data_IF_769444302918
#
_entry.id   IF_769444302918
#
_cell.length_a   1.000
_cell.length_b   1.000
_cell.length_c   1.000
_cell.angle_alpha   90.00
_cell.angle_beta   90.00
_cell.angle_gamma   90.00
#
_symmetry.space_group_name_H-M   'P 1'
#
loop_
_entity.id
_entity.type
_entity.pdbx_description
1 polymer ?
#
# COMPACT_ATOMS: atom_id res chain seq x y z
N UNK A 1 2.07 -28.06 -0.89
CA UNK A 1 0.96 -27.71 -0.63
C UNK A 1 -0.13 -28.53 0.17
N UNK A 2 -0.63 -28.31 1.34
CA UNK A 2 -1.50 -28.93 2.17
C UNK A 2 -2.97 -30.10 1.20
N UNK A 3 -3.23 -30.95 1.39
CA UNK A 3 -4.08 -31.21 0.94
C UNK A 3 -5.88 -30.74 1.52
N UNK A 4 -6.54 -30.04 0.98
CA UNK A 4 -7.41 -29.22 0.94
C UNK A 4 -7.64 -27.77 0.89
N UNK A 5 -6.28 -27.13 0.58
CA UNK A 5 -5.93 -25.91 0.43
C UNK A 5 -6.72 -25.31 -0.51
N UNK A 6 -8.03 -24.61 -0.21
CA UNK A 6 -8.43 -23.68 -1.38
C UNK A 6 -7.83 -22.60 -1.72
N UNK A 7 -6.84 -22.44 -2.83
CA UNK A 7 -6.15 -21.41 -3.05
C UNK A 7 -6.98 -20.79 -3.45
N UNK A 8 -8.49 -20.45 -4.14
CA UNK A 8 -8.89 -19.32 -4.62
C UNK A 8 -9.52 -18.48 -3.52
N UNK A 9 -10.21 -19.09 -2.66
CA UNK A 9 -10.51 -18.61 -0.92
C UNK A 9 -9.19 -17.53 -0.36
N UNK A 10 -8.43 -18.18 -0.67
CA UNK A 10 -6.68 -17.57 0.10
C UNK A 10 -6.60 -16.91 -0.53
N UNK A 11 -6.33 -16.45 -2.28
CA UNK A 11 -5.53 -15.43 -3.15
C UNK A 11 -6.55 -14.74 -2.80
N UNK A 12 -8.24 -14.43 -2.95
CA UNK A 12 -9.47 -13.65 -2.47
C UNK A 12 -9.26 -12.97 -1.21
N UNK A 13 -9.02 -13.60 0.18
CA UNK A 13 -8.76 -12.89 1.23
C UNK A 13 -7.21 -12.18 1.47
N UNK A 14 -6.26 -12.54 0.46
CA UNK A 14 -5.19 -12.17 0.61
C UNK A 14 -5.00 -10.87 -0.55
N UNK A 15 -5.59 -10.68 -1.16
CA UNK A 15 -5.37 -9.60 -2.04
C UNK A 15 -5.27 -8.80 -1.82
N UNK A 16 -6.19 -8.16 -1.29
CA UNK A 16 -6.11 -6.56 -0.22
C UNK A 16 -4.40 -6.05 0.50
N UNK A 17 -4.13 -7.15 1.07
CA UNK A 17 -2.68 -7.20 2.13
C UNK A 17 -1.65 -7.28 0.65
N UNK A 18 -1.74 -8.38 -0.21
CA UNK A 18 -0.61 -8.14 -0.93
C UNK A 18 -0.59 -7.04 -1.62
N UNK A 19 -1.76 -5.91 -2.50
CA UNK A 19 -1.90 -4.75 -2.62
C UNK A 19 -1.44 -3.82 -2.10
N UNK A 20 -1.60 -4.05 -0.77
CA UNK A 20 -1.70 -2.51 -0.11
C UNK A 20 0.31 -2.74 0.10
N UNK A 21 0.43 -4.04 0.27
CA UNK A 21 2.45 -4.40 -0.13
C UNK A 21 2.84 -3.93 -0.90
N UNK A 22 2.67 -3.81 -1.86
CA UNK A 22 2.98 -4.27 -3.03
C UNK A 22 2.80 -2.22 -3.46
N UNK A 23 1.93 -1.36 -3.04
CA UNK A 23 1.84 -0.38 -2.76
C UNK A 23 3.14 0.62 -1.79
N UNK A 24 2.85 -0.47 -0.54
CA UNK A 24 3.78 0.52 0.19
C UNK A 24 5.88 0.32 -0.36
N UNK A 25 5.70 -0.98 -1.19
CA UNK A 25 7.03 -1.07 -1.84
C UNK A 25 7.48 -0.21 -2.32
N UNK A 26 6.29 0.33 -3.39
CA UNK A 26 6.97 1.57 -4.44
C UNK A 26 6.94 2.99 -3.85
N UNK A 27 6.15 3.09 -2.34
CA UNK A 27 6.11 4.36 -2.04
C UNK A 27 7.34 4.34 -0.95
N UNK A 28 7.96 3.29 -0.35
CA UNK A 28 9.22 3.05 0.36
C UNK A 28 10.45 3.48 -0.80
N UNK A 29 10.04 2.80 -1.99
CA UNK A 29 11.46 3.21 -2.99
C UNK A 29 11.57 4.62 -3.45
N UNK A 30 10.38 5.32 -3.79
CA UNK A 30 10.30 6.22 -4.26
C UNK A 30 10.37 7.55 -3.19
N UNK A 31 10.52 7.26 -1.73
CA UNK A 31 11.29 8.16 -0.30
C UNK A 31 12.60 8.02 -0.31
N UNK A 32 13.38 6.69 -0.81
CA UNK A 32 14.38 6.12 -0.60
C UNK A 32 15.17 7.41 -1.64
N UNK A 33 14.77 7.01 -3.28
CA UNK A 33 15.08 8.23 -4.38
C UNK A 33 15.16 9.28 -4.08
N UNK A 34 14.14 9.60 -3.27
CA UNK A 34 13.58 11.15 -3.24
C UNK A 34 14.54 12.19 -2.31
N UNK A 35 14.84 11.17 -1.20
CA UNK A 35 15.29 11.88 0.21
C UNK A 35 17.24 11.54 -0.17
N UNK A 36 17.43 10.57 -1.16
CA UNK A 36 18.82 10.03 -1.20
C UNK A 36 19.55 9.35 0.32
N UNK A 37 18.45 8.25 0.49
CA UNK A 37 18.47 7.53 1.73
C UNK A 37 19.58 6.60 1.22
N UNK A 38 20.63 6.15 2.24
CA UNK A 38 21.76 5.43 1.77
C UNK A 38 21.73 4.68 3.61
N UNK A 39 22.51 3.09 3.55
CA UNK A 39 23.21 2.85 4.53
C UNK A 39 24.35 3.28 4.87
N UNK A 40 24.62 3.34 6.24
CA UNK A 40 26.10 3.96 5.92
C UNK A 40 26.74 3.19 7.13
N UNK A 41 28.03 3.23 7.36
CA UNK A 41 28.84 1.76 8.18
C UNK A 41 28.49 2.26 9.41
N UNK A 42 28.25 4.16 10.52
CA UNK A 42 27.91 4.26 11.14
C UNK A 42 26.36 3.11 11.43
N UNK A 43 25.29 3.50 10.75
CA UNK A 43 23.83 2.89 11.01
C UNK A 43 24.75 0.96 11.15
N UNK A 44 25.51 0.54 10.63
CA UNK A 44 25.80 -0.85 10.74
C UNK A 44 26.61 -1.13 11.96
N UNK A 45 27.20 -0.01 12.76
CA UNK A 45 28.30 -0.28 13.86
C UNK A 45 26.79 -0.04 15.02
N UNK A 46 26.09 1.41 14.81
CA UNK A 46 24.46 1.39 15.48
C UNK A 46 23.95 -0.10 16.18
N UNK A 47 23.62 -0.90 14.63
CA UNK A 47 23.13 -2.28 14.53
C UNK A 47 23.67 -3.10 15.16
N UNK A 48 24.30 -3.64 15.03
CA UNK A 48 25.46 -5.01 15.63
C UNK A 48 25.73 -4.51 17.28
N UNK A 49 25.86 -2.79 17.55
CA UNK A 49 25.62 -2.79 18.95
C UNK A 49 24.43 -3.06 19.54
N UNK A 50 23.37 -2.29 18.93
CA UNK A 50 21.84 -2.81 19.51
C UNK A 50 21.44 -4.00 19.70
N UNK A 51 22.06 -4.84 19.17
CA UNK A 51 21.69 -6.44 18.76
C UNK A 51 22.75 -7.44 19.77
N UNK A 52 23.62 -6.93 19.82
CA UNK A 52 24.76 -7.81 21.42
C UNK A 52 24.23 -7.09 22.18
N UNK A 53 23.82 -5.76 22.61
CA UNK A 53 23.39 -5.44 23.84
C UNK A 53 24.40 -5.48 25.19
N UNK A 54 24.10 -5.80 26.22
CA UNK A 54 24.99 -6.27 27.46
C UNK A 54 25.34 -7.76 27.22
N UNK A 55 25.40 -8.29 26.03
CA UNK A 55 26.41 -9.45 26.15
C UNK A 55 27.76 -9.58 25.73
N UNK A 56 28.63 -10.15 26.66
CA UNK A 56 29.67 -10.28 26.43
C UNK A 56 30.23 -11.46 25.69
N UNK A 57 29.72 -11.85 25.81
CA UNK A 57 30.08 -13.45 24.81
C UNK A 57 30.46 -13.31 23.16
N UNK A 58 29.71 -11.97 22.78
CA UNK A 58 30.34 -11.84 21.42
C UNK A 58 30.55 -10.41 21.28
N UNK A 59 31.77 -9.63 20.63
CA UNK A 59 31.43 -8.03 20.39
C UNK A 59 30.65 -7.61 19.06
N UNK A 60 30.18 -6.21 18.99
CA UNK A 60 29.78 -6.21 17.84
C UNK A 60 30.40 -6.18 16.63
N UNK A 61 31.94 -5.77 16.25
CA UNK A 61 32.87 -6.49 15.50
C UNK A 61 32.81 -7.58 14.82
N UNK A 62 32.58 -8.61 15.39
CA UNK A 62 32.30 -10.34 15.28
C UNK A 62 31.15 -10.70 15.07
N UNK A 63 30.10 -10.29 15.65
CA UNK A 63 28.73 -9.98 14.83
C UNK A 63 28.84 -9.35 13.17
N UNK A 64 29.87 -8.43 13.39
CA UNK A 64 29.33 -7.68 11.90
C UNK A 64 30.37 -8.52 11.16
N UNK A 65 31.38 -9.09 11.14
CA UNK A 65 32.20 -10.04 10.46
C UNK A 65 31.82 -11.24 9.95
N UNK A 66 30.56 -11.93 10.78
CA UNK A 66 30.03 -13.03 10.64
C UNK A 66 29.06 -12.98 9.22
N UNK A 67 28.03 -11.38 9.57
CA UNK A 67 26.89 -10.91 8.63
C UNK A 67 27.75 -11.15 7.45
N UNK A 68 28.82 -10.06 7.55
CA UNK A 68 29.23 -9.98 5.86
C UNK A 68 30.03 -11.34 5.47
N UNK A 69 29.97 -12.20 6.15
CA UNK A 69 30.59 -13.79 5.40
C UNK A 69 29.30 -14.29 4.72
N UNK A 70 28.28 -13.75 5.18
CA UNK A 70 26.86 -13.98 4.36
C UNK A 70 26.09 -12.95 3.93
N UNK A 71 26.37 -12.51 2.34
CA UNK A 71 25.49 -11.69 2.00
C UNK A 71 23.96 -11.62 1.64
N UNK A 72 23.52 -12.32 1.74
CA UNK A 72 21.87 -12.62 2.06
C UNK A 72 21.67 -11.83 3.26
N UNK A 73 22.38 -12.09 4.31
CA UNK A 73 22.37 -11.77 6.00
C UNK A 73 22.27 -10.01 6.25
N UNK A 74 23.47 -10.06 5.22
CA UNK A 74 24.20 -8.05 5.13
C UNK A 74 22.99 -6.84 4.14
N UNK A 75 21.93 -8.17 3.61
CA UNK A 75 20.88 -7.48 2.45
C UNK A 75 20.00 -7.62 3.64
N UNK A 76 19.73 -8.86 4.20
CA UNK A 76 18.46 -8.77 5.25
C UNK A 76 18.66 -7.49 6.57
N UNK A 77 19.94 -7.16 6.63
CA UNK A 77 19.98 -5.97 7.56
C UNK A 77 20.09 -4.97 7.07
N UNK A 78 20.67 -4.17 5.45
CA UNK A 78 20.30 -3.04 4.49
C UNK A 78 19.17 -2.78 4.72
N UNK A 79 17.91 -3.75 4.34
CA UNK A 79 17.17 -3.27 3.97
C UNK A 79 16.25 -3.14 4.98
N UNK A 80 16.51 -3.91 6.44
CA UNK A 80 15.91 -3.48 7.58
C UNK A 80 16.08 -1.81 8.25
N UNK A 81 17.49 -1.47 8.34
CA UNK A 81 17.91 0.00 8.49
C UNK A 81 17.26 1.35 7.40
N UNK A 82 16.90 0.73 6.06
CA UNK A 82 16.76 1.47 5.28
C UNK A 82 15.53 1.95 5.66
N UNK A 83 14.81 0.90 5.85
CA UNK A 83 12.91 1.42 6.27
C UNK A 83 12.84 1.64 8.04
N UNK A 84 14.07 1.65 8.99
CA UNK A 84 13.89 2.49 9.60
C UNK A 84 13.93 3.62 9.29
N UNK A 85 15.03 4.18 8.93
CA UNK A 85 15.28 5.55 8.14
C UNK A 85 14.18 6.06 7.22
N UNK A 86 13.40 5.71 6.40
CA UNK A 86 12.01 5.52 5.50
C UNK A 86 10.76 6.03 6.79
N UNK A 87 11.12 5.31 7.55
CA UNK A 87 9.85 5.73 9.00
C UNK A 87 10.43 6.91 9.28
N UNK A 88 11.73 7.33 9.64
CA UNK A 88 12.01 8.45 10.58
C UNK A 88 11.90 9.57 9.74
N UNK A 89 11.70 9.79 8.58
CA UNK A 89 11.40 11.13 7.44
C UNK A 89 9.93 10.95 7.44
N UNK A 90 9.13 9.85 7.21
CA UNK A 90 7.83 10.55 7.70
C UNK A 90 7.67 10.82 8.74
N UNK A 91 8.13 10.12 9.60
CA UNK A 91 7.47 10.87 10.86
C UNK A 91 7.47 12.22 11.12
N UNK A 92 8.80 12.61 10.52
CA UNK A 92 9.52 14.14 10.64
C UNK A 92 8.41 14.98 9.89
N UNK A 93 7.72 14.41 8.99
CA UNK A 93 6.69 15.13 7.86
C UNK A 93 5.82 14.95 8.72
N UNK A 94 4.92 14.27 9.11
CA UNK A 94 3.95 13.45 9.87
C UNK A 94 3.17 13.92 11.15
N UNK A 95 2.07 14.55 11.16
CA UNK A 95 1.46 15.13 12.27
C UNK A 95 1.54 14.11 13.41
N UNK A 96 2.16 13.94 14.44
CA UNK A 96 2.05 13.03 15.37
C UNK A 96 0.83 13.40 16.57
N UNK A 97 -0.08 12.75 17.18
CA UNK A 97 -1.01 13.34 17.68
C UNK A 97 -0.89 11.61 18.69
N UNK A 98 -0.20 12.44 20.03
CA UNK A 98 -0.37 11.21 21.04
C UNK A 98 -1.85 11.11 21.57
N UNK A 99 -2.27 10.25 21.99
CA UNK A 99 -3.88 9.80 22.44
C UNK A 99 -3.98 8.43 23.50
N UNK A 100 -4.98 8.17 24.14
CA UNK A 100 -5.42 7.51 24.91
C UNK A 100 -5.43 5.93 24.43
N UNK A 101 -5.79 4.55 24.78
CA UNK A 101 -6.39 3.88 24.21
C UNK A 101 -7.80 3.97 23.64
N UNK A 102 -8.86 4.59 24.40
CA UNK A 102 -10.03 5.11 24.56
C UNK A 102 -10.04 6.03 23.11
N UNK A 103 -9.17 7.22 23.16
CA UNK A 103 -9.33 8.36 22.70
C UNK A 103 -9.25 7.85 21.31
N UNK A 104 -8.01 6.99 20.89
CA UNK A 104 -7.88 6.44 19.44
C UNK A 104 -8.89 5.45 19.14
N UNK A 105 -9.63 4.63 19.48
CA UNK A 105 -10.97 3.77 19.52
C UNK A 105 -11.71 5.07 18.59
N UNK A 106 -12.14 6.06 19.51
CA UNK A 106 -13.04 6.82 19.06
C UNK A 106 -12.58 7.40 17.68
N UNK A 107 -11.75 7.98 17.69
CA UNK A 107 -10.68 8.53 16.67
C UNK A 107 -11.12 7.80 15.33
N UNK A 108 -10.32 6.14 15.28
CA UNK A 108 -10.72 5.15 14.42
C UNK A 108 -12.21 5.06 13.95
N UNK A 109 -12.93 5.24 14.64
CA UNK A 109 -14.49 4.97 14.64
C UNK A 109 -14.78 5.64 13.59
N UNK A 110 -14.93 7.20 14.24
CA UNK A 110 -15.53 8.44 13.57
C UNK A 110 -14.43 8.41 12.13
N UNK A 111 -13.15 7.87 11.87
CA UNK A 111 -12.61 7.73 10.38
C UNK A 111 -13.19 6.63 9.66
N UNK A 112 -13.42 5.60 10.59
CA UNK A 112 -14.03 4.09 9.54
C UNK A 112 -15.79 5.05 8.89
N UNK A 113 -16.37 5.46 9.72
CA UNK A 113 -17.97 5.99 9.43
C UNK A 113 -17.41 7.12 8.12
N UNK A 114 -16.90 8.09 8.52
CA UNK A 114 -16.36 9.05 7.57
C UNK A 114 -15.78 8.39 6.23
N UNK A 115 -15.01 7.58 5.95
CA UNK A 115 -14.41 6.63 4.86
C UNK A 115 -16.08 5.75 4.39
N UNK A 116 -16.52 5.31 5.07
CA UNK A 116 -17.96 4.62 4.58
C UNK A 116 -18.93 5.39 4.28
N UNK A 117 -19.08 6.49 5.00
CA UNK A 117 -19.87 7.45 4.04
C UNK A 117 -19.64 7.77 3.13
N UNK A 118 -17.94 8.66 2.82
CA UNK A 118 -17.74 9.16 1.78
C UNK A 118 -17.76 8.08 0.44
N UNK A 119 -17.42 6.66 0.93
CA UNK A 119 -18.00 5.31 -0.03
C UNK A 119 -19.32 5.16 -0.64
N UNK A 120 -20.06 5.45 0.02
CA UNK A 120 -21.48 5.36 -0.19
C UNK A 120 -21.77 6.93 -1.12
N UNK A 121 -21.38 7.91 -0.89
CA UNK A 121 -21.68 8.71 -1.29
C UNK A 121 -21.20 8.79 -2.42
N UNK A 122 -19.37 8.42 -2.88
CA UNK A 122 -19.13 7.64 -3.82
C UNK A 122 -20.26 7.23 -4.68
N UNK A 123 -20.75 5.90 -4.17
CA UNK A 123 -21.29 4.95 -5.16
C UNK A 123 -22.92 5.23 -5.41
N UNK A 124 -23.52 6.45 -4.62
CA UNK A 124 -24.59 7.19 -4.80
C UNK A 124 -24.33 7.96 -5.93
N UNK A 125 -23.29 8.82 -5.92
CA UNK A 125 -22.90 9.89 -6.49
C UNK A 125 -22.58 8.70 -8.14
N UNK A 126 -21.85 8.05 -8.21
CA UNK A 126 -22.13 6.82 -9.32
C UNK A 126 -23.49 6.54 -10.21
N UNK A 127 -24.24 5.65 -9.23
CA UNK A 127 -25.41 5.04 -9.47
C UNK A 127 -26.55 6.55 -10.07
N UNK A 128 -26.33 7.76 -9.67
CA UNK A 128 -27.13 9.07 -10.19
C UNK A 128 -26.31 9.76 -11.41
N UNK A 129 -25.48 9.22 -11.89
CA UNK A 129 -24.52 9.33 -12.96
C UNK A 129 -25.10 8.35 -13.88
N UNK A 130 -25.41 7.35 -13.48
CA UNK A 130 -25.91 6.15 -14.22
C UNK A 130 -27.02 6.25 -14.55
N UNK A 131 -27.90 6.83 -14.26
CA UNK A 131 -29.68 7.78 -14.39
C UNK A 131 -30.01 8.55 -14.83
N UNK A 132 -29.20 8.96 -15.02
CA UNK A 132 -29.09 10.34 -15.86
C UNK A 132 -28.80 10.38 -17.81
N UNK A 133 -28.94 9.03 -17.85
CA UNK A 133 -28.53 8.46 -19.54
C UNK A 133 -30.08 8.31 -20.32
N UNK A 134 -31.08 8.26 -19.54
CA UNK A 134 -32.23 7.21 -19.99
C UNK A 134 -33.71 8.12 -20.06
N UNK A 135 -33.44 9.45 -19.89
CA UNK A 135 -34.94 10.59 -20.75
C UNK A 135 -34.39 11.29 -21.18
N UNK A 136 -34.35 10.59 -22.60
CA UNK A 136 -34.84 11.77 -23.74
C UNK A 136 -34.29 11.22 -25.07
N UNK A 137 -34.93 10.26 -25.58
CA UNK A 137 -34.97 9.55 -27.04
C UNK A 137 -35.88 8.58 -27.59
N UNK A 138 -37.08 9.39 -27.60
CA UNK A 138 -38.53 9.23 -28.05
C UNK A 138 -38.36 10.02 -29.49
N UNK A 139 -37.92 9.51 -30.60
CA UNK A 139 -38.04 10.06 -31.89
C UNK A 139 -37.39 9.57 -33.06
N UNK A 140 -38.36 8.48 -33.61
CA UNK A 140 -37.99 7.94 -34.62
C UNK A 140 -38.51 8.92 -36.16
N UNK A 141 -37.65 8.98 -36.92
CA UNK A 141 -38.15 7.97 -37.66
C UNK A 141 -37.36 7.01 -39.07
N UNK A 142 -37.12 5.66 -39.23
CA UNK A 142 -37.32 4.82 -39.77
C UNK A 142 -36.60 5.66 -41.15
N UNK A 143 -35.68 4.93 -42.08
CA UNK A 143 -35.36 4.62 -43.15
C UNK A 143 -35.83 4.55 -44.78
N UNK A 144 -35.32 5.13 -45.64
CA UNK A 144 -35.88 5.62 -47.17
C UNK A 144 -35.43 4.17 -47.83
N UNK A 145 -36.56 3.28 -47.72
CA UNK A 145 -36.99 2.23 -49.05
C UNK A 145 -36.73 3.29 -50.36
N UNK A 146 -35.73 2.14 -51.31
CA UNK A 146 -36.33 2.90 -52.72
C UNK A 146 -37.62 2.02 -53.45
N UNK A 147 -38.14 2.55 -54.20
CA UNK A 147 -38.93 1.88 -55.42
C UNK A 147 -38.96 2.95 -56.86
N UNK A 148 -38.24 1.76 -56.95
CA UNK A 148 -38.20 2.35 -58.83
C UNK A 148 -40.10 1.85 -59.20
N UNK A 149 -39.82 3.11 -60.21
CA UNK A 149 -40.80 2.56 -61.54
C UNK A 149 -40.76 3.45 -62.46
N UNK A 150 -41.14 3.10 -63.60
CA UNK A 150 -40.90 3.71 -65.15
C UNK A 150 -41.65 4.40 -65.84
N UNK A 151 -41.34 5.46 -66.73
CA UNK A 151 -42.06 5.47 -68.02
C UNK A 151 -43.51 5.88 -67.83
N UNK A 152 -44.05 6.84 -68.27
CA UNK A 152 -44.09 7.96 -69.24
C UNK A 152 -44.82 9.24 -69.62
#
# INVERSE_FOLDING_TARGET
MPEGFDERAFRAANRGEAENQARWMLIRDKVVEQEGLAVTDADYDAFFEEMVGDNDAITPAQMRQFYQSMPELMDQVEQRLLSRKVFDVLLERFRVVDTDQDGFVEAMKARREADSAAKTAASDAEAEADVGADAGADADPEAPAAEEEASA
#
